data_IF_197153789249
#
_entry.id   IF_197153789249
#
_cell.length_a   1.000
_cell.length_b   1.000
_cell.length_c   1.000
_cell.angle_alpha   90.00
_cell.angle_beta   90.00
_cell.angle_gamma   90.00
#
_symmetry.space_group_name_H-M   'P 1'
#
loop_
_entity.id
_entity.type
_entity.pdbx_description
1 polymer ?
#
# COMPACT_ATOMS: atom_id res chain seq x y z
N UNK A 1 24.30 -12.94 -29.58
CA UNK A 1 24.24 -11.80 -29.10
C UNK A 1 24.43 -12.39 -27.49
N UNK A 2 25.85 -11.44 -27.28
CA UNK A 2 26.78 -12.04 -25.98
C UNK A 2 26.95 -10.87 -24.70
N UNK A 3 26.59 -9.53 -25.28
CA UNK A 3 26.03 -8.54 -24.58
C UNK A 3 25.34 -7.58 -24.12
N UNK A 4 23.93 -8.23 -22.62
CA UNK A 4 22.79 -7.09 -22.56
C UNK A 4 22.69 -6.86 -21.62
N UNK A 5 22.22 -6.07 -21.01
CA UNK A 5 22.25 -4.82 -19.95
C UNK A 5 21.90 -6.11 -18.62
N UNK A 6 20.53 -6.76 -18.96
CA UNK A 6 20.09 -7.96 -18.47
C UNK A 6 20.50 -9.62 -18.47
N UNK A 7 21.51 -9.77 -19.15
CA UNK A 7 22.64 -11.08 -19.21
C UNK A 7 22.95 -10.80 -17.75
N UNK A 8 23.29 -11.96 -17.42
CA UNK A 8 24.49 -12.55 -16.03
C UNK A 8 26.20 -12.36 -16.47
N UNK A 9 27.10 -11.46 -15.85
CA UNK A 9 28.40 -11.53 -16.38
C UNK A 9 28.93 -13.13 -15.91
N UNK A 10 30.16 -12.67 -16.82
CA UNK A 10 30.73 -14.72 -16.43
C UNK A 10 31.33 -14.24 -14.71
N UNK A 11 31.88 -13.41 -14.44
CA UNK A 11 31.88 -12.99 -13.03
C UNK A 11 31.12 -13.52 -11.88
N UNK A 12 29.39 -12.70 -12.37
CA UNK A 12 28.33 -13.15 -11.75
C UNK A 12 28.42 -14.56 -11.52
N UNK A 13 28.58 -15.38 -12.72
CA UNK A 13 27.81 -16.51 -13.06
C UNK A 13 28.97 -17.74 -11.91
N UNK A 14 29.73 -17.30 -12.26
CA UNK A 14 30.86 -17.65 -11.43
C UNK A 14 31.72 -17.87 -9.87
N UNK A 15 30.91 -16.55 -9.53
CA UNK A 15 30.71 -16.15 -8.23
C UNK A 15 29.25 -16.65 -7.60
N UNK A 16 28.04 -17.05 -8.38
CA UNK A 16 26.92 -17.76 -8.04
C UNK A 16 27.68 -19.50 -7.89
N UNK A 17 27.93 -19.82 -8.77
CA UNK A 17 28.25 -21.62 -8.75
C UNK A 17 29.31 -21.61 -7.74
N UNK A 18 30.20 -20.89 -7.46
CA UNK A 18 30.90 -21.31 -6.08
C UNK A 18 29.80 -20.92 -4.86
N UNK A 19 29.30 -20.07 -5.01
CA UNK A 19 28.45 -19.92 -3.36
C UNK A 19 27.40 -21.25 -3.40
N UNK A 20 26.84 -21.73 -4.65
CA UNK A 20 25.89 -22.84 -4.64
C UNK A 20 27.36 -24.13 -4.18
N UNK A 21 28.38 -24.40 -4.46
CA UNK A 21 29.10 -25.59 -3.85
C UNK A 21 29.28 -25.01 -2.72
N UNK A 22 29.81 -23.99 -2.27
CA UNK A 22 29.94 -23.91 -0.90
C UNK A 22 28.56 -24.39 -0.06
N UNK A 23 27.19 -23.90 -0.32
CA UNK A 23 25.78 -24.34 0.17
C UNK A 23 25.18 -25.79 0.10
N UNK A 24 26.07 -26.67 0.01
CA UNK A 24 25.86 -28.14 -0.11
C UNK A 24 25.29 -28.56 1.06
N UNK A 25 23.90 -29.34 1.22
CA UNK A 25 23.55 -29.58 2.30
C UNK A 25 23.38 -31.50 2.67
N UNK A 26 23.67 -32.21 0.60
CA UNK A 26 23.55 -33.35 0.23
C UNK A 26 24.32 -34.21 1.75
N UNK A 27 25.75 -33.74 2.16
CA UNK A 27 26.62 -34.12 3.02
C UNK A 27 26.85 -33.62 4.29
N UNK A 28 25.57 -33.15 4.85
CA UNK A 28 26.55 -31.72 6.22
C UNK A 28 25.61 -32.30 7.16
N UNK A 29 24.66 -33.31 7.25
CA UNK A 29 24.55 -34.10 8.36
C UNK A 29 25.12 -35.14 9.20
N UNK A 30 25.01 -35.56 9.65
CA UNK A 30 25.85 -36.82 10.09
C UNK A 30 24.84 -37.79 10.97
N UNK A 31 25.01 -39.06 10.87
CA UNK A 31 23.85 -40.38 11.46
C UNK A 31 24.33 -40.42 12.52
N UNK A 32 24.15 -41.31 13.18
CA UNK A 32 24.34 -42.26 14.27
C UNK A 32 25.84 -42.69 14.50
N UNK A 33 26.51 -42.98 13.08
CA UNK A 33 27.63 -44.13 13.05
C UNK A 33 28.70 -42.61 12.83
N UNK A 34 28.28 -42.06 12.56
CA UNK A 34 29.01 -40.32 12.48
C UNK A 34 29.45 -40.21 10.62
N UNK A 35 28.97 -41.25 9.93
CA UNK A 35 29.52 -40.72 8.66
C UNK A 35 28.00 -39.77 7.92
N UNK A 36 28.74 -39.22 6.93
CA UNK A 36 28.17 -37.48 6.43
C UNK A 36 26.93 -38.11 5.70
N UNK A 37 25.61 -37.43 6.21
CA UNK A 37 24.61 -37.87 5.24
C UNK A 37 23.30 -36.47 4.95
N UNK A 38 22.44 -36.73 4.26
CA UNK A 38 21.67 -35.23 4.02
C UNK A 38 21.47 -34.70 4.77
N UNK A 39 21.45 -33.23 5.00
CA UNK A 39 21.22 -32.88 6.50
C UNK A 39 19.73 -32.66 6.67
N UNK A 40 18.94 -32.32 5.56
CA UNK A 40 17.31 -32.36 5.25
C UNK A 40 16.66 -33.77 4.76
N UNK A 41 16.91 -34.70 5.05
CA UNK A 41 16.21 -35.79 4.31
C UNK A 41 14.85 -35.57 4.48
N UNK A 42 14.10 -35.68 3.17
CA UNK A 42 12.69 -35.75 2.62
C UNK A 42 11.67 -36.97 3.67
N UNK A 43 12.42 -37.82 4.00
CA UNK A 43 11.57 -38.46 4.66
C UNK A 43 11.60 -37.84 6.58
N UNK A 44 12.54 -37.48 6.74
CA UNK A 44 12.88 -36.73 8.33
C UNK A 44 11.99 -35.45 8.07
N UNK A 45 11.65 -34.57 7.27
CA UNK A 45 10.90 -33.08 7.10
C UNK A 45 9.71 -33.44 7.02
N UNK A 46 9.22 -33.12 8.58
CA UNK A 46 7.58 -33.07 8.88
C UNK A 46 7.01 -31.78 8.69
N UNK A 47 5.74 -31.76 8.65
CA UNK A 47 4.97 -30.33 8.89
C UNK A 47 5.00 -29.32 9.67
N UNK A 48 5.80 -28.58 10.32
CA UNK A 48 5.79 -27.91 11.31
C UNK A 48 4.65 -27.46 12.15
N UNK A 49 3.84 -27.10 10.66
CA UNK A 49 2.50 -26.53 10.89
C UNK A 49 1.08 -27.83 11.77
N UNK A 50 1.40 -29.14 11.28
CA UNK A 50 0.13 -29.63 11.58
C UNK A 50 0.68 -30.11 13.27
N UNK A 51 2.41 -30.03 13.37
CA UNK A 51 2.88 -30.73 14.76
C UNK A 51 2.35 -29.62 15.83
N UNK A 52 2.48 -28.29 15.20
CA UNK A 52 1.95 -26.85 16.01
C UNK A 52 0.49 -26.69 16.51
N UNK A 53 -0.44 -27.09 15.87
CA UNK A 53 -1.34 -27.76 15.71
C UNK A 53 -2.14 -28.42 16.79
N UNK A 54 -1.37 -29.72 16.82
CA UNK A 54 -1.74 -30.60 17.60
C UNK A 54 -1.09 -30.55 19.12
N UNK A 55 0.21 -30.05 18.90
CA UNK A 55 1.18 -29.77 20.30
C UNK A 55 -0.09 -29.10 20.92
N UNK A 56 -1.00 -27.79 20.19
CA UNK A 56 -1.57 -26.85 20.72
C UNK A 56 -2.81 -27.52 21.44
N UNK A 57 -3.44 -28.14 20.86
CA UNK A 57 -4.71 -28.97 20.98
C UNK A 57 -4.52 -29.69 22.14
N UNK A 58 -3.34 -30.56 22.41
CA UNK A 58 -2.94 -31.31 23.31
C UNK A 58 -2.49 -30.14 24.36
N UNK A 59 -1.87 -29.24 24.56
CA UNK A 59 -1.43 -28.81 25.46
C UNK A 59 -2.62 -27.86 26.30
N UNK A 60 -3.89 -27.57 25.40
CA UNK A 60 -5.43 -26.49 25.77
C UNK A 60 -5.94 -27.82 26.09
N UNK A 61 -6.16 -29.10 26.35
CA UNK A 61 -6.60 -30.33 26.97
C UNK A 61 -6.19 -30.26 28.02
N UNK A 62 -4.98 -30.58 28.14
CA UNK A 62 -4.56 -30.67 29.59
C UNK A 62 -4.26 -29.51 30.78
N UNK A 63 -3.95 -28.05 30.31
CA UNK A 63 -3.97 -26.88 30.27
C UNK A 63 -5.08 -25.68 29.88
N UNK A 64 -6.28 -25.90 29.92
CA UNK A 64 -6.98 -24.78 29.56
C UNK A 64 -6.81 -23.28 29.48
N UNK A 65 -6.28 -22.98 30.50
CA UNK A 65 -5.61 -21.72 31.01
C UNK A 65 -4.36 -21.05 30.09
N UNK A 66 -3.34 -22.12 30.18
CA UNK A 66 -2.14 -21.72 29.64
C UNK A 66 -2.10 -21.13 28.72
N UNK A 67 -0.94 -20.07 27.94
CA UNK A 67 -1.05 -19.56 26.77
C UNK A 67 -0.13 -20.39 25.99
N UNK A 68 -0.20 -20.53 24.66
CA UNK A 68 -0.10 -21.18 23.21
C UNK A 68 1.82 -20.89 23.66
N UNK A 69 2.36 -21.93 24.16
CA UNK A 69 4.17 -21.53 23.81
C UNK A 69 4.60 -21.67 22.44
N UNK A 70 5.84 -21.15 22.56
CA UNK A 70 6.97 -20.95 21.37
C UNK A 70 7.03 -22.41 20.42
N UNK A 71 7.22 -22.35 19.27
CA UNK A 71 7.35 -23.98 18.52
C UNK A 71 8.62 -24.06 18.80
N UNK A 72 8.62 -25.24 19.33
CA UNK A 72 9.87 -26.67 19.77
C UNK A 72 10.88 -25.95 18.72
N UNK A 73 12.14 -26.24 18.87
CA UNK A 73 13.67 -26.07 18.19
C UNK A 73 13.44 -27.08 17.45
N UNK A 74 13.01 -28.22 17.67
CA UNK A 74 13.21 -29.11 16.61
C UNK A 74 12.06 -28.93 15.14
N UNK A 75 10.84 -28.27 15.62
CA UNK A 75 9.78 -28.03 14.34
C UNK A 75 10.70 -26.84 13.56
N UNK A 76 11.73 -25.90 14.26
CA UNK A 76 12.22 -24.65 13.71
C UNK A 76 13.56 -24.99 13.01
N UNK A 77 13.92 -26.86 13.47
CA UNK A 77 15.70 -27.27 12.45
C UNK A 77 15.58 -26.47 11.19
N UNK A 78 14.55 -26.85 10.28
CA UNK A 78 14.73 -26.43 9.24
C UNK A 78 14.37 -25.39 8.65
N UNK A 79 13.96 -24.39 9.62
CA UNK A 79 13.38 -22.85 9.25
C UNK A 79 14.49 -21.78 8.65
N UNK A 80 15.86 -22.39 8.98
CA UNK A 80 17.02 -21.68 8.92
C UNK A 80 17.99 -22.54 8.28
N UNK A 81 18.79 -21.98 7.65
CA UNK A 81 20.07 -22.98 7.23
C UNK A 81 20.76 -22.99 8.44
N UNK A 82 21.67 -24.31 8.29
CA UNK A 82 22.49 -23.97 9.55
C UNK A 82 23.84 -23.14 9.50
N UNK A 83 23.71 -22.77 10.76
CA UNK A 83 24.76 -21.73 11.25
C UNK A 83 26.02 -22.15 10.73
N UNK A 84 26.67 -22.96 10.68
CA UNK A 84 27.87 -23.22 11.08
C UNK A 84 28.20 -23.50 8.82
N UNK A 85 27.49 -23.61 8.17
CA UNK A 85 27.29 -23.83 6.76
C UNK A 85 27.59 -22.43 6.16
N UNK A 86 26.48 -21.08 6.99
CA UNK A 86 26.52 -19.69 6.56
C UNK A 86 27.98 -19.75 7.22
N UNK A 87 28.64 -19.71 7.67
CA UNK A 87 29.81 -19.20 8.36
C UNK A 87 30.69 -19.95 7.45
N UNK A 88 30.84 -20.83 7.01
CA UNK A 88 31.74 -21.02 6.18
C UNK A 88 32.07 -20.72 4.38
N UNK A 89 30.69 -20.54 4.37
CA UNK A 89 30.04 -20.06 2.84
C UNK A 89 29.64 -18.09 2.97
N UNK A 90 30.67 -17.65 4.06
CA UNK A 90 30.46 -16.02 4.29
C UNK A 90 31.85 -15.48 3.23
N UNK A 91 32.51 -16.43 2.85
CA UNK A 91 33.16 -15.19 1.93
C UNK A 91 32.68 -15.25 0.54
N UNK A 92 31.92 -16.66 0.02
CA UNK A 92 31.62 -16.89 -1.35
C UNK A 92 30.20 -16.09 -1.78
N UNK A 93 29.53 -15.71 -0.23
CA UNK A 93 28.60 -14.68 -0.47
C UNK A 93 29.35 -13.52 -0.37
N UNK A 94 30.14 -12.92 0.39
CA UNK A 94 30.80 -11.68 -0.12
C UNK A 94 30.67 -11.57 -1.18
N UNK A 95 31.63 -12.34 -1.75
CA UNK A 95 31.84 -12.11 -3.20
C UNK A 95 31.09 -11.89 -3.94
N UNK A 96 30.00 -12.70 -4.25
CA UNK A 96 28.64 -12.93 -5.00
C UNK A 96 28.27 -11.42 -4.74
N UNK A 97 28.16 -11.14 -3.19
CA UNK A 97 27.11 -9.39 -3.14
C UNK A 97 27.82 -8.52 -4.20
N UNK A 98 29.07 -8.45 -4.19
CA UNK A 98 29.98 -7.46 -4.43
C UNK A 98 29.63 -7.77 -5.82
N UNK A 99 29.77 -8.51 -6.84
CA UNK A 99 29.70 -8.85 -7.85
C UNK A 99 28.42 -8.73 -8.46
N UNK A 100 27.05 -8.79 -7.60
CA UNK A 100 25.57 -8.44 -7.85
C UNK A 100 25.84 -6.66 -7.99
N UNK A 101 26.47 -6.21 -7.16
CA UNK A 101 25.81 -4.69 -6.74
C UNK A 101 24.80 -4.36 -6.91
N UNK A 102 24.02 -5.03 -6.20
CA UNK A 102 22.20 -4.87 -5.76
C UNK A 102 22.36 -3.73 -4.56
N UNK A 103 21.58 -2.46 -5.27
CA UNK A 103 21.07 -1.54 -4.82
C UNK A 103 19.88 -1.52 -4.39
N UNK A 104 19.66 -1.57 -3.12
CA UNK A 104 18.05 -1.46 -2.47
C UNK A 104 17.96 -0.07 -2.84
N UNK A 105 16.52 -0.52 -3.45
CA UNK A 105 15.69 0.71 -4.38
C UNK A 105 15.36 1.11 -2.64
N UNK A 106 14.98 2.33 -2.37
CA UNK A 106 14.01 3.06 -1.22
C UNK A 106 12.31 2.15 -1.33
N UNK A 107 11.99 1.68 0.04
CA UNK A 107 11.12 1.52 -0.92
C UNK A 107 10.01 2.19 -1.10
N UNK A 108 8.91 2.37 -2.21
CA UNK A 108 8.03 3.27 -2.62
C UNK A 108 7.37 3.57 -1.25
N UNK A 109 7.54 5.03 -1.00
CA UNK A 109 6.44 5.23 0.23
C UNK A 109 5.02 4.39 0.47
N UNK A 110 4.92 2.95 1.31
CA UNK A 110 3.85 2.61 1.29
C UNK A 110 2.88 3.96 2.38
N UNK A 111 1.74 3.83 1.78
CA UNK A 111 1.00 4.39 2.58
C UNK A 111 0.90 4.09 3.87
N UNK A 112 0.97 5.74 4.99
CA UNK A 112 1.66 6.02 5.72
C UNK A 112 0.42 5.01 6.90
N UNK A 113 0.80 3.82 7.59
CA UNK A 113 0.61 3.43 8.73
C UNK A 113 0.03 4.32 9.77
N UNK A 114 -0.55 5.18 10.00
CA UNK A 114 -0.94 5.95 11.33
C UNK A 114 -0.67 5.45 12.31
N UNK A 115 0.34 5.47 12.64
CA UNK A 115 0.14 5.18 14.25
C UNK A 115 0.10 6.37 14.72
N UNK A 116 -0.85 7.12 15.46
CA UNK A 116 -1.21 7.75 15.76
C UNK A 116 -0.03 7.50 16.93
N UNK A 117 0.31 9.23 16.92
CA UNK A 117 1.49 9.65 17.77
C UNK A 117 0.97 9.83 18.85
N UNK A 118 0.94 8.59 20.41
CA UNK A 118 0.87 9.03 21.52
C UNK A 118 1.71 9.79 22.32
N UNK A 119 1.17 11.21 22.63
CA UNK A 119 1.87 12.32 23.19
C UNK A 119 2.64 11.75 24.43
N UNK A 120 3.97 11.76 24.92
CA UNK A 120 4.42 11.42 26.03
C UNK A 120 3.67 11.88 27.29
N UNK A 121 2.60 12.57 27.53
CA UNK A 121 1.98 13.22 28.56
C UNK A 121 0.88 12.00 28.49
N UNK A 122 0.59 11.09 27.78
CA UNK A 122 -0.07 10.11 28.25
C UNK A 122 -1.84 10.82 27.91
N UNK A 123 -1.79 12.16 27.67
CA UNK A 123 -3.11 12.43 27.51
C UNK A 123 -3.42 12.66 25.90
N UNK A 124 -4.93 12.09 25.64
CA UNK A 124 -4.99 12.01 24.31
C UNK A 124 -6.21 13.25 23.78
N UNK A 125 -5.21 14.00 23.37
CA UNK A 125 -5.81 15.20 22.58
C UNK A 125 -6.36 15.06 21.99
N UNK A 126 -6.89 13.93 20.98
CA UNK A 126 -8.02 13.23 20.25
C UNK A 126 -8.85 13.61 20.75
N UNK A 127 -9.01 12.41 21.89
CA UNK A 127 -10.22 12.09 23.21
C UNK A 127 -10.72 13.12 23.72
N UNK A 128 -10.11 13.97 24.01
CA UNK A 128 -10.82 15.64 24.62
C UNK A 128 -10.92 16.24 23.45
N UNK A 129 -11.01 16.28 22.31
CA UNK A 129 -11.73 16.87 21.38
C UNK A 129 -12.78 15.53 20.78
N UNK A 130 -12.59 14.69 20.39
CA UNK A 130 -14.03 13.50 20.02
C UNK A 130 -15.00 14.00 21.05
N UNK A 131 -15.69 14.31 22.13
CA UNK A 131 -16.16 14.64 23.00
C UNK A 131 -17.77 14.82 22.26
N UNK A 132 -17.68 15.58 20.92
CA UNK A 132 -18.80 16.07 20.14
C UNK A 132 -18.38 15.25 18.70
N UNK A 133 -18.97 13.82 18.78
CA UNK A 133 -19.13 13.31 17.30
C UNK A 133 -20.35 14.26 16.54
N UNK A 134 -19.48 15.25 15.75
CA UNK A 134 -20.02 16.14 15.08
C UNK A 134 -20.48 14.91 13.70
N UNK A 135 -21.95 14.84 13.73
CA UNK A 135 -22.21 14.24 12.68
C UNK A 135 -22.22 14.38 10.99
N UNK A 136 -22.06 15.68 11.03
CA UNK A 136 -21.84 16.16 9.60
C UNK A 136 -20.57 17.25 9.12
N UNK A 137 -20.17 16.83 8.38
CA UNK A 137 -19.11 17.63 7.77
C UNK A 137 -19.67 19.25 7.12
N UNK A 138 -18.97 19.95 8.50
CA UNK A 138 -19.43 21.73 7.73
C UNK A 138 -18.58 21.98 6.43
N UNK A 139 -19.53 22.55 5.67
CA UNK A 139 -18.29 23.61 4.60
C UNK A 139 -17.33 24.95 5.22
N UNK A 140 -17.21 25.57 5.88
CA UNK A 140 -16.83 26.48 6.76
C UNK A 140 -14.99 25.80 7.45
N UNK A 141 -15.48 24.45 7.46
CA UNK A 141 -14.05 23.22 8.05
C UNK A 141 -13.92 22.31 7.27
N UNK A 142 -14.55 21.92 6.34
CA UNK A 142 -14.71 20.78 5.28
C UNK A 142 -13.24 19.88 5.81
N UNK A 143 -11.95 20.25 5.58
CA UNK A 143 -10.96 19.49 5.46
C UNK A 143 -10.68 19.40 6.77
N UNK A 144 -10.29 19.63 7.99
CA UNK A 144 -9.84 19.32 9.07
C UNK A 144 -11.25 18.23 9.79
N UNK A 145 -12.29 18.91 9.63
CA UNK A 145 -13.33 17.68 9.70
C UNK A 145 -13.50 16.66 9.00
N UNK A 146 -12.96 16.36 7.70
CA UNK A 146 -13.27 15.52 6.86
C UNK A 146 -11.98 14.33 7.02
N UNK A 147 -10.90 14.55 7.57
CA UNK A 147 -9.55 14.29 7.87
C UNK A 147 -9.87 13.84 9.49
N UNK A 148 -10.06 14.42 10.00
CA UNK A 148 -10.59 13.62 11.66
C UNK A 148 -11.69 12.68 11.59
N UNK A 149 -12.70 12.72 10.43
CA UNK A 149 -13.80 11.35 10.30
C UNK A 149 -13.13 10.09 9.59
N UNK A 150 -12.46 10.44 8.96
CA UNK A 150 -11.43 9.56 8.04
C UNK A 150 -10.00 8.87 9.13
N UNK A 151 -9.80 9.45 10.29
CA UNK A 151 -9.15 9.38 10.96
C UNK A 151 -9.52 8.22 12.31
N UNK A 152 -10.78 8.72 12.56
CA UNK A 152 -11.82 7.87 13.63
C UNK A 152 -12.89 6.72 12.62
N UNK A 153 -12.74 6.60 11.76
CA UNK A 153 -13.48 5.82 10.93
C UNK A 153 -13.37 4.20 11.08
N UNK A 154 -13.91 3.50 11.62
CA UNK A 154 -13.15 1.98 11.83
C UNK A 154 -14.10 1.08 10.74
N UNK A 155 -15.17 1.62 9.69
CA UNK A 155 -15.84 0.87 8.79
C UNK A 155 -15.42 1.61 7.45
N UNK A 156 -15.98 0.91 6.55
CA UNK A 156 -16.02 1.05 5.20
C UNK A 156 -17.11 2.29 5.23
N UNK A 157 -18.31 1.96 5.37
CA UNK A 157 -19.48 2.72 5.18
C UNK A 157 -19.82 4.41 5.97
N UNK A 158 -18.71 4.56 6.93
CA UNK A 158 -18.07 5.55 7.36
C UNK A 158 -17.71 6.71 6.55
N UNK A 159 -16.57 5.84 5.94
CA UNK A 159 -15.83 6.36 4.91
C UNK A 159 -16.43 6.77 3.58
N UNK A 160 -17.00 6.26 2.93
CA UNK A 160 -18.06 6.52 2.18
C UNK A 160 -18.97 7.72 2.46
N UNK A 161 -19.80 7.73 3.26
CA UNK A 161 -20.34 8.82 3.86
C UNK A 161 -19.74 9.88 3.98
N UNK A 162 -18.97 10.27 4.72
CA UNK A 162 -17.53 11.13 5.07
C UNK A 162 -17.45 11.47 3.27
N UNK A 163 -17.05 10.95 2.49
CA UNK A 163 -16.97 11.20 0.69
C UNK A 163 -18.11 11.86 0.50
N UNK A 164 -18.96 11.43 0.47
CA UNK A 164 -20.73 11.65 0.24
C UNK A 164 -20.93 13.68 0.53
N UNK A 165 -20.71 13.20 1.82
CA UNK A 165 -20.41 14.56 2.69
C UNK A 165 -19.70 15.63 1.62
N UNK A 166 -18.12 15.52 1.41
CA UNK A 166 -17.19 16.42 0.95
C UNK A 166 -17.71 16.35 -0.55
N UNK A 167 -18.18 15.77 -1.40
CA UNK A 167 -18.71 15.46 -2.70
C UNK A 167 -19.53 16.63 -2.86
N UNK A 168 -20.71 16.69 -1.43
CA UNK A 168 -21.79 17.91 -1.60
C UNK A 168 -21.56 19.40 -1.76
N UNK A 169 -19.87 19.02 -0.55
CA UNK A 169 -19.94 20.94 -0.41
C UNK A 169 -18.90 21.04 -1.62
N UNK A 170 -18.30 19.92 -1.99
CA UNK A 170 -17.32 20.45 -3.47
C UNK A 170 -18.14 21.09 -4.27
N UNK A 171 -19.54 20.34 -4.49
CA UNK A 171 -20.32 20.80 -5.81
C UNK A 171 -21.45 22.13 -5.63
N UNK A 172 -21.39 22.12 -4.19
CA UNK A 172 -22.28 23.29 -3.37
C UNK A 172 -21.42 24.55 -3.90
N UNK A 173 -20.16 24.87 -3.67
CA UNK A 173 -18.88 25.72 -3.39
C UNK A 173 -18.64 25.80 -5.35
N UNK A 174 -18.86 24.83 -5.64
CA UNK A 174 -19.03 25.17 -7.83
C UNK A 174 -20.29 26.28 -7.95
N UNK A 175 -21.22 25.20 -7.60
CA UNK A 175 -22.59 25.86 -8.16
C UNK A 175 -23.01 27.31 -7.71
N UNK A 176 -22.62 27.39 -6.53
CA UNK A 176 -22.99 29.12 -6.10
C UNK A 176 -21.61 30.13 -6.07
N UNK A 177 -20.51 29.43 -6.36
CA UNK A 177 -19.35 30.57 -6.62
C UNK A 177 -19.90 31.41 -7.78
N UNK A 178 -19.60 32.52 -7.15
CA UNK A 178 -19.76 33.97 -8.25
C UNK A 178 -18.41 34.18 -8.86
N UNK A 179 -18.51 33.60 -10.48
CA UNK A 179 -16.70 33.67 -10.91
C UNK A 179 -16.00 32.54 -10.11
N UNK A 180 -14.80 32.62 -10.03
CA UNK A 180 -13.75 32.00 -9.66
C UNK A 180 -13.87 31.97 -7.97
N UNK A 181 -14.45 33.00 -7.04
CA UNK A 181 -14.16 32.70 -6.28
C UNK A 181 -14.24 31.35 -5.39
N UNK A 182 -15.01 30.47 -5.48
CA UNK A 182 -15.19 29.36 -4.85
C UNK A 182 -14.18 28.20 -5.27
N UNK A 183 -13.33 28.40 -6.38
CA UNK A 183 -12.70 27.23 -7.17
C UNK A 183 -11.74 27.40 -6.11
N UNK A 184 -11.13 27.59 -5.55
CA UNK A 184 -10.14 27.52 -4.62
C UNK A 184 -10.08 26.45 -3.55
N UNK A 185 -11.27 26.56 -2.80
CA UNK A 185 -11.81 26.26 -1.63
C UNK A 185 -12.01 25.13 -2.16
N UNK A 186 -12.81 24.38 -4.02
CA UNK A 186 -13.04 23.13 -4.25
C UNK A 186 -11.84 22.35 -4.41
N UNK A 187 -11.07 22.95 -5.42
CA UNK A 187 -9.86 22.42 -5.59
C UNK A 187 -9.08 21.86 -4.68
N UNK A 188 -8.69 22.25 -3.08
CA UNK A 188 -7.89 22.24 -2.11
C UNK A 188 -8.86 20.76 -1.77
N UNK A 189 -10.24 21.06 -1.49
CA UNK A 189 -11.08 19.67 -1.01
C UNK A 189 -11.20 18.81 -1.43
N UNK A 190 -10.95 19.25 -2.94
CA UNK A 190 -10.92 17.83 -4.46
C UNK A 190 -9.09 17.06 -3.76
N UNK A 191 -8.19 17.93 -3.82
CA UNK A 191 -7.16 17.35 -3.73
C UNK A 191 -6.77 16.36 -1.97
N UNK A 192 -7.12 17.20 -1.08
CA UNK A 192 -7.49 16.20 -0.02
C UNK A 192 -8.35 15.03 0.28
N UNK A 193 -9.12 15.22 -0.56
CA UNK A 193 -10.28 13.89 -0.48
C UNK A 193 -9.69 12.90 -1.62
N UNK A 194 -8.97 12.97 -2.98
CA UNK A 194 -7.92 12.37 -3.86
C UNK A 194 -6.80 11.49 -2.94
N UNK A 195 -6.60 13.00 -2.30
CA UNK A 195 -4.86 12.10 -1.19
C UNK A 195 -5.39 10.86 0.13
N UNK A 196 -6.44 11.30 0.35
CA UNK A 196 -7.00 10.66 1.64
C UNK A 196 -7.37 9.13 1.36
N UNK A 197 -8.51 9.38 0.34
CA UNK A 197 -8.94 8.13 -0.40
C UNK A 197 -7.70 6.87 -1.30
N UNK A 198 -6.71 8.01 -1.48
CA UNK A 198 -5.82 7.10 -2.31
C UNK A 198 -4.73 6.35 -1.21
N UNK A 199 -5.03 6.75 -0.27
CA UNK A 199 -3.73 6.52 1.12
C UNK A 199 -4.78 5.62 1.68
N UNK A 200 -6.04 5.00 1.70
CA UNK A 200 -6.94 4.48 2.74
C UNK A 200 -7.33 3.58 1.27
N UNK A 201 -6.67 2.96 0.06
CA UNK A 201 -6.57 2.11 -1.05
C UNK A 201 -7.77 1.97 -1.72
N UNK A 202 -8.60 3.49 -1.29
CA UNK A 202 -10.31 3.11 -1.97
C UNK A 202 -10.54 4.11 -3.25
N UNK A 203 -9.40 3.83 -3.98
CA UNK A 203 -9.21 4.72 -5.05
C UNK A 203 -10.67 5.04 -5.96
N UNK A 204 -11.44 3.81 -5.73
CA UNK A 204 -12.76 4.44 -7.12
C UNK A 204 -13.66 4.93 -6.12
N UNK A 205 -14.42 5.38 -4.88
CA UNK A 205 -14.98 5.96 -4.31
C UNK A 205 -14.39 7.22 -5.26
N UNK A 206 -13.09 8.14 -5.31
CA UNK A 206 -12.78 9.59 -6.08
C UNK A 206 -12.78 9.27 -7.21
N UNK A 207 -12.74 8.29 -8.13
CA UNK A 207 -12.52 7.65 -9.03
C UNK A 207 -13.79 8.10 -9.95
N UNK A 208 -14.63 7.76 -9.50
CA UNK A 208 -16.41 7.45 -9.53
C UNK A 208 -17.04 9.20 -9.49
N UNK A 209 -16.51 9.65 -8.51
CA UNK A 209 -16.87 11.45 -7.89
C UNK A 209 -16.25 12.16 -9.24
N UNK A 210 -14.50 11.57 -9.64
CA UNK A 210 -14.53 12.76 -10.24
C UNK A 210 -14.45 12.49 -11.72
N UNK A 211 -15.24 11.64 -12.47
CA UNK A 211 -16.09 11.23 -13.84
C UNK A 211 -17.19 11.92 -13.99
N UNK A 212 -17.88 11.66 -12.54
CA UNK A 212 -19.12 12.50 -12.41
C UNK A 212 -19.19 13.93 -12.54
N UNK A 213 -18.04 14.91 -11.90
CA UNK A 213 -18.10 16.24 -11.81
C UNK A 213 -17.86 16.79 -13.25
N UNK A 214 -16.69 15.84 -13.85
CA UNK A 214 -16.26 16.17 -15.49
C UNK A 214 -17.33 16.02 -16.03
N UNK A 215 -18.31 15.34 -16.08
CA UNK A 215 -19.69 15.24 -16.95
C UNK A 215 -20.08 16.82 -16.58
N UNK A 216 -20.39 16.88 -15.40
CA UNK A 216 -21.82 17.93 -14.85
C UNK A 216 -20.93 19.04 -15.06
N UNK A 217 -19.57 19.73 -15.21
CA UNK A 217 -18.61 20.59 -15.70
C UNK A 217 -18.96 20.98 -17.05
N UNK A 218 -19.10 19.67 -17.71
CA UNK A 218 -19.12 19.86 -19.31
C UNK A 218 -20.66 20.19 -19.79
N UNK A 219 -21.72 19.54 -19.03
CA UNK A 219 -23.30 19.84 -18.91
C UNK A 219 -23.34 20.95 -18.26
N UNK A 220 -22.56 21.55 -18.20
CA UNK A 220 -23.40 22.86 -17.30
C UNK A 220 -24.20 23.22 -16.17
N UNK A 221 -23.93 22.21 -15.53
CA UNK A 221 -25.20 21.57 -14.12
C UNK A 221 -25.06 21.95 -13.19
N UNK A 222 -23.52 22.49 -12.85
CA UNK A 222 -22.75 23.50 -11.99
C UNK A 222 -23.46 25.15 -12.24
N UNK A 223 -24.08 25.91 -12.40
CA UNK A 223 -24.34 27.00 -12.13
C UNK A 223 -23.56 27.63 -13.70
N UNK A 224 -23.94 26.88 -14.67
CA UNK A 224 -23.16 27.35 -15.88
C UNK A 224 -22.01 27.00 -17.16
N UNK A 225 -21.56 28.07 -17.88
CA UNK A 225 -20.04 27.27 -18.15
C UNK A 225 -19.15 27.51 -17.03
N UNK A 226 -18.51 26.10 -16.26
CA UNK A 226 -17.57 26.10 -15.64
C UNK A 226 -15.81 25.42 -16.05
N UNK A 227 -16.02 25.74 -17.64
CA UNK A 227 -14.56 24.99 -18.11
C UNK A 227 -13.39 25.46 -17.51
N UNK A 228 -13.19 26.79 -16.97
CA UNK A 228 -11.83 27.28 -16.58
C UNK A 228 -11.60 26.56 -15.30
N UNK A 229 -12.77 25.88 -13.95
CA UNK A 229 -12.44 25.34 -12.89
C UNK A 229 -11.72 24.08 -13.60
N UNK A 230 -12.18 23.40 -14.76
CA UNK A 230 -11.64 21.81 -15.33
C UNK A 230 -10.28 22.30 -15.74
N UNK A 231 -9.80 23.32 -16.45
CA UNK A 231 -8.26 23.45 -16.77
C UNK A 231 -7.65 23.81 -15.74
N UNK A 232 -8.29 24.16 -14.08
CA UNK A 232 -7.15 24.44 -12.44
C UNK A 232 -6.60 22.84 -12.67
N UNK A 233 -8.39 21.99 -12.81
CA UNK A 233 -8.12 20.59 -11.93
C UNK A 233 -7.08 19.93 -12.82
N UNK A 234 -6.56 19.99 -14.61
CA UNK A 234 -5.66 19.98 -15.12
C UNK A 234 -4.41 19.68 -14.63
N UNK A 235 -4.25 21.36 -14.55
CA UNK A 235 -2.91 22.21 -13.77
C UNK A 235 -2.46 21.71 -12.82
N UNK A 236 -3.15 21.18 -11.67
CA UNK A 236 -3.18 20.85 -10.42
C UNK A 236 -2.99 19.25 -10.26
N UNK A 237 -3.35 18.27 -11.43
CA UNK A 237 -3.23 17.10 -12.06
C UNK A 237 -4.34 16.31 -10.75
N UNK A 238 -5.69 16.94 -10.32
CA UNK A 238 -6.53 16.42 -9.88
C UNK A 238 -7.65 15.82 -10.79
N UNK A 239 -7.12 14.99 -11.70
CA UNK A 239 -7.54 13.70 -12.36
C UNK A 239 -7.79 12.18 -11.76
N UNK A 240 -8.22 11.30 -12.14
CA UNK A 240 -7.86 10.14 -11.54
C UNK A 240 -6.71 9.67 -11.28
N UNK A 241 -6.83 8.46 -9.85
CA UNK A 241 -6.37 8.11 -9.81
C UNK A 241 -5.79 6.85 -10.33
N UNK A 242 -4.44 6.72 -10.66
CA UNK A 242 -4.04 5.44 -11.70
C UNK A 242 -3.48 4.47 -10.65
N UNK A 243 -2.81 3.54 -11.30
CA UNK A 243 -1.98 2.56 -11.25
C UNK A 243 -0.55 2.71 -10.51
N UNK A 244 0.07 3.89 -10.84
CA UNK A 244 1.07 4.54 -10.63
C UNK A 244 0.82 5.31 -8.72
N UNK A 245 -0.34 5.53 -8.84
CA UNK A 245 -0.66 5.83 -7.49
C UNK A 245 -1.03 4.67 -6.23
N UNK A 246 -1.70 3.83 -6.58
CA UNK A 246 -1.80 3.36 -5.80
C UNK A 246 -2.05 1.85 -7.19
N UNK A 247 -1.86 0.51 -5.98
CA UNK A 247 -1.91 -0.80 -6.79
C UNK A 247 -3.13 -1.46 -6.86
N UNK A 248 -4.12 -1.04 -5.86
CA UNK A 248 -5.61 -1.01 -5.86
C UNK A 248 -6.13 -0.14 -6.84
N UNK A 249 -6.11 0.35 -7.55
CA UNK A 249 -6.72 1.18 -8.85
C UNK A 249 -6.66 0.56 -9.78
N UNK A 250 -7.67 0.45 -10.82
CA UNK A 250 -8.03 0.02 -11.86
C UNK A 250 -7.76 0.90 -12.59
N UNK A 251 -7.37 1.85 -12.83
CA UNK A 251 -7.29 2.77 -13.81
C UNK A 251 -5.56 2.41 -14.33
N UNK A 252 -5.63 2.16 -15.92
CA UNK A 252 -4.34 2.76 -16.15
C UNK A 252 -3.70 3.94 -15.99
N UNK A 253 -2.22 4.24 -16.54
CA UNK A 253 -1.57 5.89 -16.32
C UNK A 253 -2.31 6.14 -18.05
N UNK A 254 -2.39 5.23 -19.03
CA UNK A 254 -3.40 5.51 -20.00
C UNK A 254 -4.47 6.75 -20.04
N UNK A 255 -5.30 5.52 -19.18
CA UNK A 255 -6.40 5.91 -18.74
C UNK A 255 -6.61 7.09 -18.01
N UNK A 256 -5.82 7.86 -17.04
CA UNK A 256 -5.07 8.44 -16.91
C UNK A 256 -5.08 10.30 -17.23
N UNK A 257 -4.08 9.64 -18.11
CA UNK A 257 -4.09 10.51 -19.19
C UNK A 257 -4.49 11.01 -20.50
N UNK A 258 -5.24 10.31 -20.81
CA UNK A 258 -6.77 10.35 -22.00
C UNK A 258 -8.11 10.89 -21.23
N UNK A 259 -7.83 10.94 -19.61
CA UNK A 259 -9.07 11.59 -18.78
C UNK A 259 -9.01 12.87 -19.04
N UNK A 260 -7.77 13.48 -19.05
CA UNK A 260 -7.63 14.67 -19.18
C UNK A 260 -7.34 15.52 -20.62
N UNK A 261 -7.40 14.61 -21.48
CA UNK A 261 -8.25 14.76 -22.95
C UNK A 261 -9.59 15.25 -22.91
N UNK A 262 -9.94 16.38 -23.71
CA UNK A 262 -11.32 16.75 -24.01
C UNK A 262 -11.40 16.12 -24.89
N UNK A 263 -11.88 14.90 -25.36
CA UNK A 263 -12.82 14.87 -26.34
C UNK A 263 -13.75 15.71 -27.07
N UNK A 264 -13.16 15.97 -28.36
CA UNK A 264 -13.98 17.19 -28.95
C UNK A 264 -15.48 16.75 -29.43
N UNK A 265 -16.00 16.78 -28.70
CA UNK A 265 -17.35 15.80 -28.83
C UNK A 265 -18.74 16.48 -28.78
N UNK A 266 -18.45 17.69 -28.45
CA UNK A 266 -19.47 18.75 -28.73
C UNK A 266 -19.33 19.62 -29.43
N UNK A 267 -20.58 20.33 -30.02
CA UNK A 267 -20.35 20.65 -31.64
C UNK A 267 -20.98 22.22 -31.25
N UNK A 268 -19.25 22.64 -31.32
CA UNK A 268 -19.10 24.16 -31.86
C UNK A 268 -20.34 24.72 -32.33
N UNK A 269 -21.42 25.03 -31.37
CA UNK A 269 -22.38 26.13 -31.48
C UNK A 269 -22.47 27.28 -31.82
N UNK A 270 -21.98 27.70 -33.66
CA UNK A 270 -21.14 28.90 -34.29
C UNK A 270 -22.14 30.19 -33.48
N UNK A 271 -21.25 30.93 -33.40
CA UNK A 271 -21.67 32.41 -33.76
C UNK A 271 -21.66 32.44 -35.05
#
# INVERSE_FOLDING_TARGET
>A
MTKHRNLPTDELTSAMSAYVDAMDISTFGKDDEGDPVEYMAIEDTYSPVLHRINQAIRRRAVQPDEPVQPPPEVLMKYSNPPADLVKSSATELEALIKAADVKKVPPKAKGRAKEAIKPISGLNVDALLSREERTEITSENAIPEYKQRLGTAEDITTIESASKQMEGIIRSLIEHSLGDSGYGQALANLGVMRDELASLEMPEVYNSFIRRLKDDLLKEKLGGDRRELWWEIKKAKLGLVDKRKTEVSDVSEEEATEFYAVTSDIPMRGK
#
